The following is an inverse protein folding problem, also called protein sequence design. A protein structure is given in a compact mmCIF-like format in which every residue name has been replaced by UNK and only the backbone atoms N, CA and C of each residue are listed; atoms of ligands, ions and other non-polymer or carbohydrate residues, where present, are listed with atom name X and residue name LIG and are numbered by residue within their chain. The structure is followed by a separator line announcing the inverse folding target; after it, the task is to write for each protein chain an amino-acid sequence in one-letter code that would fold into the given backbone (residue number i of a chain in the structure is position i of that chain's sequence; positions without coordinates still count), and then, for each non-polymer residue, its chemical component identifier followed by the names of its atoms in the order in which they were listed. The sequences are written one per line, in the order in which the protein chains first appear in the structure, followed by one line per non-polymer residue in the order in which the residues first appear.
data_IF_375681815236
#
_entry.id   IF_375681815236
#
_cell.length_a   1.000
_cell.length_b   1.000
_cell.length_c   1.000
_cell.angle_alpha   90.00
_cell.angle_beta   90.00
_cell.angle_gamma   90.00
#
_symmetry.space_group_name_H-M   'P 1'
#
loop_
_entity.id
_entity.type
_entity.pdbx_description
1 polymer ?
#
# COMPACT_ATOMS: atom_id res chain seq x y z
N UNK A 1 2.95 -16.16 -2.01
CA UNK A 1 3.36 -15.76 -0.75
C UNK A 1 4.61 -16.90 -0.26
N UNK A 2 5.84 -16.33 -0.14
CA UNK A 2 7.18 -16.95 0.38
C UNK A 2 7.14 -16.24 1.92
N UNK A 3 7.82 -17.74 2.63
CA UNK A 3 7.82 -17.83 4.03
C UNK A 3 9.41 -18.31 3.92
N UNK A 4 10.41 -17.74 4.98
CA UNK A 4 11.34 -18.22 5.65
C UNK A 4 11.10 -18.72 7.12
N UNK A 5 11.95 -19.71 7.00
CA UNK A 5 12.07 -20.62 8.65
C UNK A 5 13.49 -20.57 8.86
N UNK A 6 13.68 -20.49 10.05
CA UNK A 6 14.80 -20.50 10.87
C UNK A 6 14.25 -21.70 11.82
N UNK A 7 15.42 -23.02 11.31
CA UNK A 7 15.52 -23.71 13.10
C UNK A 7 16.87 -24.07 12.91
N UNK A 8 17.03 -24.11 14.45
CA UNK A 8 18.74 -25.00 14.82
C UNK A 8 19.00 -26.10 14.35
N UNK A 9 18.30 -26.98 14.00
CA UNK A 9 18.35 -28.40 13.34
C UNK A 9 17.73 -29.26 12.11
N UNK A 10 16.47 -29.32 12.16
CA UNK A 10 15.30 -29.56 11.55
C UNK A 10 14.30 -28.83 12.13
N UNK A 11 13.65 -28.96 10.32
CA UNK A 11 12.39 -28.22 11.14
C UNK A 11 10.67 -29.93 11.21
N UNK A 12 10.38 -29.03 12.39
CA UNK A 12 9.16 -30.17 12.96
C UNK A 12 8.46 -30.54 11.73
N UNK A 13 8.43 -32.30 11.96
CA UNK A 13 7.45 -33.25 10.46
C UNK A 13 5.69 -32.73 10.38
N UNK A 14 5.31 -32.10 11.79
CA UNK A 14 4.10 -31.50 11.81
C UNK A 14 3.78 -30.42 10.85
N UNK A 15 4.85 -29.54 11.18
CA UNK A 15 4.63 -27.87 10.73
C UNK A 15 5.07 -27.92 8.88
N UNK A 16 5.86 -28.45 8.81
CA UNK A 16 6.74 -28.76 7.34
C UNK A 16 5.08 -28.87 6.36
N UNK A 17 3.95 -30.01 6.28
CA UNK A 17 2.94 -29.81 5.70
C UNK A 17 1.88 -28.65 5.41
N UNK A 18 2.25 -27.86 6.82
CA UNK A 18 0.91 -26.58 7.00
C UNK A 18 1.58 -25.95 6.09
N UNK A 19 2.71 -25.62 6.46
CA UNK A 19 3.16 -24.50 5.94
C UNK A 19 2.93 -24.46 4.37
N UNK A 20 3.49 -25.50 3.55
CA UNK A 20 3.28 -25.52 2.45
C UNK A 20 1.68 -25.68 1.82
N UNK A 21 0.51 -25.55 2.43
CA UNK A 21 -0.31 -25.70 1.91
C UNK A 21 -0.66 -23.75 2.18
N UNK A 22 -0.16 -23.30 2.86
CA UNK A 22 -0.43 -22.00 3.15
C UNK A 22 0.33 -21.09 2.47
N UNK A 23 1.77 -21.28 1.88
CA UNK A 23 2.89 -20.64 1.11
C UNK A 23 3.28 -21.01 0.25
N UNK A 24 2.94 -20.36 -0.78
CA UNK A 24 3.95 -20.86 -2.48
C UNK A 24 4.97 -21.22 -1.94
N UNK A 25 5.94 -20.60 -1.56
CA UNK A 25 7.30 -21.14 -1.38
C UNK A 25 8.12 -21.53 0.23
N UNK A 26 8.25 -22.15 0.58
CA UNK A 26 8.97 -22.15 1.65
C UNK A 26 10.22 -22.29 1.44
N UNK A 27 11.24 -21.34 2.45
CA UNK A 27 12.59 -21.60 2.82
C UNK A 27 12.86 -21.78 4.12
N UNK A 28 13.74 -23.30 4.35
CA UNK A 28 14.06 -23.36 5.39
C UNK A 28 15.53 -23.16 5.09
N UNK A 29 16.23 -22.25 6.48
CA UNK A 29 17.54 -21.50 7.01
C UNK A 29 17.91 -22.16 8.23
N UNK A 30 19.12 -22.98 8.37
CA UNK A 30 19.84 -23.69 9.34
C UNK A 30 20.37 -22.29 10.09
N UNK A 31 20.45 -22.36 11.44
CA UNK A 31 20.71 -21.30 12.73
C UNK A 31 22.72 -21.05 12.10
N UNK A 32 23.59 -22.04 11.72
CA UNK A 32 24.84 -21.67 11.01
C UNK A 32 25.22 -21.42 10.13
N UNK A 33 23.79 -20.75 9.16
CA UNK A 33 24.09 -19.76 7.92
C UNK A 33 24.07 -18.56 7.77
N UNK A 34 24.60 -17.78 7.31
CA UNK A 34 24.00 -16.94 7.47
C UNK A 34 23.09 -15.99 6.72
N UNK A 35 21.64 -15.77 7.97
CA UNK A 35 20.60 -15.44 7.93
C UNK A 35 20.23 -14.19 7.32
N UNK A 36 20.96 -13.25 7.30
CA UNK A 36 21.21 -12.04 7.14
C UNK A 36 21.11 -11.70 5.93
N UNK A 37 21.95 -12.20 5.15
CA UNK A 37 22.72 -12.14 3.60
C UNK A 37 21.27 -13.08 2.90
N UNK A 38 21.11 -14.11 3.68
CA UNK A 38 19.81 -15.07 2.87
C UNK A 38 18.61 -14.07 2.59
N UNK A 39 17.82 -13.35 3.77
CA UNK A 39 16.92 -12.20 3.59
C UNK A 39 16.76 -10.85 2.76
N UNK A 40 18.30 -10.86 2.73
CA UNK A 40 18.53 -9.34 1.43
C UNK A 40 18.54 -10.02 0.40
N UNK A 41 19.12 -11.13 -0.23
CA UNK A 41 19.14 -11.02 -1.13
C UNK A 41 17.46 -11.84 -1.40
N UNK A 42 16.91 -12.21 -1.16
CA UNK A 42 15.72 -12.64 -1.76
C UNK A 42 14.52 -12.72 -0.06
N UNK A 43 13.73 -11.46 -0.08
CA UNK A 43 13.04 -11.18 1.17
C UNK A 43 11.93 -11.64 1.09
N UNK A 44 11.49 -12.67 2.56
CA UNK A 44 10.34 -12.81 2.86
C UNK A 44 9.24 -12.29 2.93
N UNK A 45 8.34 -12.65 3.04
CA UNK A 45 6.86 -12.24 3.60
C UNK A 45 6.64 -12.21 4.43
N UNK A 46 7.11 -13.43 5.13
CA UNK A 46 6.66 -13.62 6.54
C UNK A 46 8.28 -14.61 7.10
N UNK A 47 8.65 -14.33 8.54
CA UNK A 47 9.58 -15.48 9.18
C UNK A 47 9.38 -15.80 10.13
N UNK A 48 9.77 -17.00 10.17
CA UNK A 48 9.20 -18.42 11.70
C UNK A 48 10.74 -18.24 11.80
N UNK A 49 10.69 -18.63 13.08
CA UNK A 49 12.06 -18.57 14.01
C UNK A 49 11.76 -19.39 15.32
N UNK A 50 12.28 -21.03 15.10
CA UNK A 50 12.41 -21.33 16.26
C UNK A 50 12.76 -21.24 17.52
N UNK A 51 11.58 -20.70 18.52
CA UNK A 51 11.98 -20.33 20.26
C UNK A 51 13.60 -20.57 20.78
N UNK A 52 14.33 -21.83 20.73
CA UNK A 52 15.41 -22.56 20.99
C UNK A 52 16.57 -21.49 20.63
N UNK A 53 16.65 -21.10 18.83
CA UNK A 53 17.49 -20.48 18.26
C UNK A 53 17.14 -19.08 18.96
N UNK A 54 15.97 -18.41 18.80
CA UNK A 54 15.73 -17.00 19.73
C UNK A 54 16.34 -16.56 20.42
N UNK A 55 16.63 -17.32 21.20
CA UNK A 55 17.36 -17.37 22.81
C UNK A 55 19.00 -17.49 22.67
N UNK A 56 19.70 -18.04 21.68
CA UNK A 56 20.67 -18.07 21.14
C UNK A 56 20.87 -17.17 20.07
N UNK A 57 20.17 -15.77 19.74
CA UNK A 57 20.57 -14.95 18.73
C UNK A 57 21.08 -14.10 20.00
N UNK A 58 22.23 -13.55 19.37
CA UNK A 58 22.48 -12.15 20.30
C UNK A 58 21.91 -11.59 20.03
N UNK A 59 20.99 -10.49 21.22
CA UNK A 59 20.51 -9.47 20.97
C UNK A 59 20.70 -8.54 19.75
N UNK A 60 22.07 -8.51 18.77
CA UNK A 60 22.16 -7.95 18.22
C UNK A 60 21.67 -8.44 16.60
N UNK A 61 21.65 -9.72 16.70
CA UNK A 61 21.04 -9.94 14.91
C UNK A 61 18.89 -9.35 15.37
N UNK A 62 18.90 -9.65 16.09
CA UNK A 62 17.40 -9.62 16.33
C UNK A 62 17.08 -7.66 16.27
N UNK A 63 17.59 -7.13 16.95
CA UNK A 63 17.84 -5.63 16.22
C UNK A 63 18.34 -5.17 15.16
N UNK A 64 19.57 -6.00 14.48
CA UNK A 64 19.70 -5.75 13.13
C UNK A 64 18.62 -5.90 12.24
N UNK A 65 17.77 -6.81 12.21
CA UNK A 65 16.65 -6.93 11.64
C UNK A 65 15.25 -6.20 12.11
N UNK A 66 15.08 -5.32 13.39
CA UNK A 66 14.22 -4.82 13.63
C UNK A 66 14.68 -3.34 13.14
N UNK A 67 15.92 -2.98 13.36
CA UNK A 67 16.19 -1.46 13.41
C UNK A 67 16.77 -1.45 11.57
N UNK A 68 15.94 -2.55 10.72
CA UNK A 68 16.26 -2.29 9.53
C UNK A 68 15.15 -1.67 8.91
N UNK A 69 15.57 -0.48 8.10
CA UNK A 69 14.41 0.57 7.94
C UNK A 69 13.46 -0.23 6.46
N UNK A 70 14.09 -1.00 5.83
CA UNK A 70 13.62 -1.89 4.76
C UNK A 70 12.78 -3.35 5.31
N UNK A 71 13.70 -4.22 6.09
CA UNK A 71 13.03 -5.59 6.75
C UNK A 71 12.56 -5.48 8.10
N UNK A 72 12.40 -4.32 9.04
CA UNK A 72 12.00 -4.10 10.23
C UNK A 72 10.37 -4.26 10.47
N UNK A 73 9.88 -4.67 9.30
CA UNK A 73 8.70 -4.31 9.18
C UNK A 73 8.02 -5.88 8.91
N UNK A 74 9.22 -6.88 8.97
CA UNK A 74 8.19 -8.04 8.24
C UNK A 74 7.92 -8.97 9.09
N UNK A 75 6.90 -9.41 9.28
CA UNK A 75 6.28 -10.49 10.53
C UNK A 75 7.23 -11.15 11.21
N UNK A 76 8.13 -11.17 12.42
CA UNK A 76 8.93 -12.48 13.14
C UNK A 76 8.15 -13.09 13.95
N UNK A 77 7.50 -14.34 13.79
CA UNK A 77 6.86 -15.49 14.21
C UNK A 77 7.76 -16.52 15.09
N UNK A 78 7.66 -16.47 16.33
CA UNK A 78 8.21 -17.36 17.10
C UNK A 78 7.44 -18.78 17.17
N UNK A 79 7.88 -19.93 16.94
CA UNK A 79 7.51 -21.71 16.58
C UNK A 79 8.20 -21.92 18.23
N UNK A 80 7.40 -21.98 19.27
CA UNK A 80 7.11 -22.76 20.36
C UNK A 80 6.60 -23.75 20.82
N UNK A 81 7.62 -24.23 21.81
CA UNK A 81 6.97 -25.24 22.52
C UNK A 81 5.43 -24.67 23.99
N UNK A 82 5.38 -25.52 24.81
CA UNK A 82 4.73 -25.22 26.20
C UNK A 82 5.59 -24.85 26.74
N UNK A 83 6.68 -25.10 27.37
CA UNK A 83 7.77 -24.43 27.99
C UNK A 83 8.38 -23.47 27.60
N UNK A 84 8.46 -23.14 26.16
CA UNK A 84 8.40 -21.89 25.75
C UNK A 84 7.68 -20.68 26.30
N UNK A 85 6.65 -20.72 26.33
CA UNK A 85 5.15 -19.94 26.49
C UNK A 85 5.28 -19.44 28.51
N UNK A 86 5.60 -20.51 29.26
CA UNK A 86 6.05 -20.81 31.03
C UNK A 86 6.64 -19.32 30.93
N UNK A 87 8.03 -19.13 30.08
CA UNK A 87 9.14 -18.35 30.22
C UNK A 87 8.79 -16.98 29.88
N UNK A 88 8.82 -16.11 30.87
CA UNK A 88 8.34 -14.49 30.54
C UNK A 88 9.29 -14.07 29.71
N UNK A 89 10.65 -14.27 29.68
CA UNK A 89 11.18 -13.88 28.65
C UNK A 89 11.06 -13.47 27.31
N UNK A 90 9.96 -14.11 26.70
CA UNK A 90 9.33 -14.51 25.93
C UNK A 90 8.97 -12.98 25.17
N UNK A 91 8.02 -12.41 26.78
CA UNK A 91 7.75 -10.92 26.27
C UNK A 91 8.33 -9.97 25.83
N UNK A 92 10.19 -10.54 26.14
CA UNK A 92 10.99 -9.01 25.97
C UNK A 92 11.38 -9.28 24.41
N UNK A 93 11.33 -10.76 23.83
CA UNK A 93 11.59 -10.94 22.40
C UNK A 93 11.03 -9.79 21.67
N UNK A 94 11.73 -9.73 20.45
CA UNK A 94 11.50 -8.73 19.37
C UNK A 94 10.59 -9.53 18.52
N UNK A 95 9.37 -10.28 18.66
CA UNK A 95 8.63 -11.43 17.63
C UNK A 95 6.90 -10.50 17.66
N UNK A 96 6.31 -10.85 16.72
CA UNK A 96 4.91 -10.23 16.67
C UNK A 96 4.38 -11.12 16.94
N UNK A 97 4.32 -12.39 17.27
CA UNK A 97 3.51 -13.95 17.06
C UNK A 97 4.31 -14.57 17.56
N UNK A 98 3.17 -16.00 18.16
CA UNK A 98 4.04 -16.80 18.31
C UNK A 98 2.92 -18.12 18.31
N UNK A 99 3.40 -19.14 17.75
CA UNK A 99 3.24 -20.74 17.51
C UNK A 99 3.32 -21.58 18.29
N UNK A 100 2.61 -22.52 18.69
CA UNK A 100 3.04 -23.55 19.86
C UNK A 100 2.79 -24.99 19.25
N UNK A 101 3.32 -25.69 18.95
CA UNK A 101 3.98 -26.99 17.83
C UNK A 101 2.96 -27.93 19.19
N UNK A 102 2.12 -28.12 20.01
CA UNK A 102 1.27 -28.93 20.69
C UNK A 102 0.19 -28.55 20.39
N UNK A 103 -0.35 -27.42 19.77
CA UNK A 103 -1.67 -27.35 19.82
C UNK A 103 -1.99 -28.30 18.54
N UNK A 104 -3.60 -28.19 18.61
CA UNK A 104 -4.32 -29.10 17.70
C UNK A 104 -3.88 -28.27 16.09
N UNK A 105 -3.97 -29.40 15.43
CA UNK A 105 -3.11 -28.74 13.78
C UNK A 105 -4.16 -27.86 13.12
N UNK A 106 -5.33 -27.82 13.53
CA UNK A 106 -6.71 -27.10 12.98
C UNK A 106 -6.16 -25.52 14.11
N UNK A 107 -5.81 -25.59 14.64
CA UNK A 107 -5.18 -24.16 15.63
C UNK A 107 -4.06 -23.58 14.40
N UNK A 108 -2.86 -24.50 14.74
CA UNK A 108 -2.00 -24.41 13.98
C UNK A 108 -2.50 -23.82 12.93
N UNK A 109 -3.00 -24.16 11.78
CA UNK A 109 -3.11 -24.11 10.25
C UNK A 109 -3.95 -22.50 10.30
N UNK A 110 -5.25 -22.48 11.27
CA UNK A 110 -5.49 -20.83 11.45
C UNK A 110 -4.84 -19.64 11.86
N UNK A 111 -3.80 -20.02 12.73
CA UNK A 111 -3.35 -19.18 12.74
C UNK A 111 -1.91 -18.80 11.84
N UNK A 112 -1.39 -19.78 10.85
CA UNK A 112 -0.58 -19.41 10.14
C UNK A 112 -1.14 -19.07 8.68
N UNK A 113 -2.36 -19.23 8.49
CA UNK A 113 -3.50 -18.49 7.67
C UNK A 113 -3.62 -17.32 8.25
N UNK A 114 -3.78 -16.61 9.33
CA UNK A 114 -4.41 -15.15 9.89
C UNK A 114 -3.32 -14.65 9.85
N UNK A 115 -1.70 -14.99 10.25
CA UNK A 115 -0.43 -14.46 10.25
C UNK A 115 -0.03 -14.28 8.77
N UNK A 116 -0.35 -15.02 7.64
CA UNK A 116 -0.01 -14.70 6.40
C UNK A 116 -0.65 -13.77 5.59
N UNK A 117 -2.08 -13.50 5.99
CA UNK A 117 -3.03 -12.37 5.72
C UNK A 117 -2.81 -11.23 6.13
N UNK A 118 -2.38 -11.05 7.27
CA UNK A 118 -1.64 -9.88 8.29
C UNK A 118 -0.73 -9.46 7.50
N UNK A 119 0.59 -10.05 7.24
CA UNK A 119 1.63 -9.82 6.46
C UNK A 119 1.43 -9.25 5.20
N UNK A 120 0.47 -9.85 4.46
CA UNK A 120 0.07 -9.34 3.13
C UNK A 120 -0.43 -7.75 3.11
N UNK A 121 -1.44 -7.68 4.58
CA UNK A 121 -1.85 -6.39 5.17
C UNK A 121 -1.33 -5.53 4.99
N UNK A 122 -0.53 -5.83 5.98
CA UNK A 122 0.97 -4.38 6.58
C UNK A 122 1.23 -4.22 5.59
N UNK A 123 2.10 -5.47 4.70
CA UNK A 123 3.49 -4.80 3.81
C UNK A 123 2.49 -3.99 3.13
N UNK A 124 1.33 -3.59 2.31
CA UNK A 124 0.18 -3.29 1.64
C UNK A 124 -0.12 -2.17 1.80
N UNK A 125 0.00 -1.51 3.11
CA UNK A 125 -0.62 -0.20 3.44
C UNK A 125 0.42 1.03 2.99
N UNK A 126 0.39 1.80 2.35
CA UNK A 126 0.61 2.91 2.63
C UNK A 126 1.44 3.65 3.87
N UNK A 127 2.81 3.94 4.66
CA UNK A 127 3.20 4.39 5.69
C UNK A 127 2.25 5.83 6.21
N UNK A 128 2.48 6.64 5.22
CA UNK A 128 2.35 8.15 5.30
C UNK A 128 0.62 8.15 5.63
N UNK A 129 -0.18 7.31 4.70
CA UNK A 129 -1.30 7.91 4.41
C UNK A 129 -2.71 6.89 5.17
N UNK A 130 -2.10 5.85 5.50
CA UNK A 130 -2.56 4.67 6.00
C UNK A 130 -3.69 4.22 5.10
N UNK A 131 -3.73 4.27 3.96
CA UNK A 131 -4.79 3.74 2.87
C UNK A 131 -3.62 2.35 2.26
N UNK A 132 -4.45 1.23 1.40
CA UNK A 132 -3.90 0.33 0.99
C UNK A 132 -3.59 0.97 -0.23
N UNK A 133 -1.99 0.11 -0.64
CA UNK A 133 -1.26 0.31 -1.43
C UNK A 133 -1.38 -0.35 -2.77
N UNK A 134 -0.62 -0.79 -3.77
CA UNK A 134 -0.55 -1.43 -4.66
C UNK A 134 -1.36 -2.64 -5.12
N UNK A 135 -0.59 -3.69 -4.01
CA UNK A 135 -1.27 -5.02 -4.60
C UNK A 135 -2.82 -5.21 -4.13
N UNK A 136 -3.16 -4.44 -3.04
CA UNK A 136 -4.57 -4.17 -2.93
C UNK A 136 -5.44 -3.91 -3.71
N UNK A 137 -4.51 -3.05 -3.96
CA UNK A 137 -5.74 -1.75 -5.72
C UNK A 137 -5.72 -2.45 -6.65
N UNK A 138 -4.48 -3.59 -7.16
CA UNK A 138 -4.30 -4.22 -8.18
C UNK A 138 -5.51 -5.60 -7.70
N UNK A 139 -5.25 -6.54 -6.80
CA UNK A 139 -7.02 -7.10 -6.11
C UNK A 139 -8.02 -6.66 -6.45
N UNK A 140 -8.19 -5.76 -5.60
CA UNK A 140 -9.82 -5.08 -6.08
C UNK A 140 -10.40 -5.21 -7.28
N UNK A 141 -9.27 -4.26 -8.04
CA UNK A 141 -10.01 -3.77 -9.57
C UNK A 141 -9.72 -5.51 -9.94
N UNK A 142 -8.71 -6.59 -10.10
CA UNK A 142 -9.34 -7.73 -10.71
C UNK A 142 -10.53 -8.70 -9.92
N UNK A 143 -10.70 -8.37 -8.53
CA UNK A 143 -11.83 -9.39 -8.11
C UNK A 143 -12.99 -8.70 -9.02
N UNK A 144 -13.15 -7.34 -8.62
CA UNK A 144 -14.34 -6.38 -9.14
C UNK A 144 -14.54 -7.07 -11.06
N UNK A 145 -13.84 -6.92 -11.51
CA UNK A 145 -13.55 -7.13 -13.09
C UNK A 145 -14.00 -8.67 -13.25
N UNK A 146 -13.42 -9.90 -12.29
CA UNK A 146 -13.86 -11.36 -12.39
C UNK A 146 -14.99 -11.29 -12.01
N UNK A 147 -15.66 -10.94 -10.84
CA UNK A 147 -17.42 -10.95 -10.50
C UNK A 147 -18.05 -9.80 -11.65
N UNK A 148 -17.44 -9.16 -12.86
CA UNK A 148 -18.57 -8.89 -13.51
C UNK A 148 -19.54 -7.67 -12.97
N UNK A 149 -18.77 -6.54 -12.23
CA UNK A 149 -19.08 -5.54 -11.30
C UNK A 149 -19.37 -4.48 -12.30
N UNK A 150 -20.29 -3.95 -12.37
CA UNK A 150 -20.65 -2.73 -12.88
C UNK A 150 -20.09 -1.36 -12.25
N UNK A 151 -18.62 -1.04 -12.40
CA UNK A 151 -18.24 -0.21 -11.60
C UNK A 151 -17.22 0.79 -12.07
N UNK A 152 -16.48 2.10 -11.53
CA UNK A 152 -15.75 3.08 -12.52
C UNK A 152 -14.65 2.71 -11.32
N UNK A 153 -13.34 2.93 -12.17
CA UNK A 153 -12.19 2.80 -11.76
C UNK A 153 -11.51 4.71 -11.72
N UNK A 154 -11.19 5.21 -10.62
CA UNK A 154 -10.36 6.25 -11.40
C UNK A 154 -9.36 6.55 -10.50
N UNK A 155 -8.40 7.32 -11.32
CA UNK A 155 -7.00 7.58 -11.04
C UNK A 155 -6.98 8.95 -10.35
N UNK A 156 -6.90 9.39 -9.63
CA UNK A 156 -5.87 10.68 -9.24
C UNK A 156 -4.72 11.20 -9.04
N UNK A 157 -4.49 12.76 -9.53
CA UNK A 157 -2.92 12.84 -9.29
C UNK A 157 -3.19 14.10 -8.98
N UNK A 158 -2.05 14.91 -7.83
CA UNK A 158 -1.69 15.82 -7.62
C UNK A 158 -0.68 16.66 -9.06
N UNK A 159 -1.08 17.11 -9.78
CA UNK A 159 -0.59 18.09 -10.29
C UNK A 159 0.62 19.54 -10.00
N UNK A 160 1.67 19.80 -10.61
CA UNK A 160 3.06 20.36 -9.71
C UNK A 160 3.36 19.85 -8.27
N UNK A 161 3.05 18.55 -7.76
CA UNK A 161 3.29 18.06 -6.52
C UNK A 161 4.98 18.28 -6.24
N UNK A 162 5.63 17.85 -7.53
CA UNK A 162 7.45 17.77 -7.31
C UNK A 162 8.21 19.06 -7.59
N UNK A 163 7.65 20.54 -8.21
CA UNK A 163 7.84 21.68 -7.89
C UNK A 163 7.58 22.14 -6.11
N UNK A 164 6.08 21.79 -6.06
CA UNK A 164 5.95 21.89 -4.81
C UNK A 164 6.97 21.32 -3.09
N UNK A 165 7.45 20.40 -3.53
CA UNK A 165 8.38 19.72 -2.84
C UNK A 165 9.46 20.19 -2.65
N UNK A 166 9.81 20.56 -3.93
CA UNK A 166 11.51 21.10 -4.42
C UNK A 166 11.46 23.16 -3.69
N UNK A 167 10.11 23.58 -3.33
CA UNK A 167 10.08 24.32 -2.58
C UNK A 167 9.78 24.18 -1.25
N UNK A 168 8.74 23.81 -0.77
CA UNK A 168 8.40 23.95 0.61
C UNK A 168 9.05 22.62 1.51
N UNK A 169 9.71 21.68 0.48
CA UNK A 169 10.00 20.68 1.61
C UNK A 169 9.21 19.40 1.40
N UNK A 170 9.96 18.40 1.71
CA UNK A 170 9.00 16.63 2.20
C UNK A 170 8.24 16.83 3.16
N UNK A 171 8.47 17.39 3.84
CA UNK A 171 7.08 17.38 4.88
C UNK A 171 6.52 18.29 4.83
N UNK A 172 5.99 19.52 4.17
CA UNK A 172 5.21 20.27 3.27
C UNK A 172 4.29 19.31 2.55
N UNK A 173 4.69 18.66 1.65
CA UNK A 173 4.79 17.75 0.68
C UNK A 173 3.71 16.23 1.39
N UNK A 174 4.28 15.69 2.82
CA UNK A 174 3.83 14.83 3.19
C UNK A 174 1.96 15.07 3.37
N UNK A 175 2.37 16.82 4.63
CA UNK A 175 1.33 17.21 4.59
C UNK A 175 -0.11 17.53 3.77
N UNK A 176 0.36 17.52 2.46
CA UNK A 176 -0.74 17.46 1.24
C UNK A 176 -0.98 16.15 0.97
N UNK A 177 -0.31 15.22 1.05
CA UNK A 177 -0.33 13.99 0.59
C UNK A 177 -2.08 13.57 1.58
N UNK A 178 -1.27 13.67 2.84
CA UNK A 178 -2.38 13.18 4.21
C UNK A 178 -3.57 14.24 4.04
N UNK A 179 -3.59 15.34 3.67
CA UNK A 179 -5.01 15.83 3.35
C UNK A 179 -5.98 15.61 2.34
N UNK A 180 -4.91 14.95 1.41
CA UNK A 180 -5.75 14.89 0.27
C UNK A 180 -6.53 13.52 -0.02
N UNK A 181 -5.57 12.45 0.91
CA UNK A 181 -6.14 11.29 1.41
C UNK A 181 -7.72 11.11 2.10
N UNK A 182 -7.35 12.22 2.89
CA UNK A 182 -9.03 12.75 3.84
C UNK A 182 -9.84 13.21 2.65
N UNK A 183 -9.34 13.83 2.45
CA UNK A 183 -10.75 14.81 0.81
C UNK A 183 -10.98 13.71 1.02
N UNK A 184 -10.82 12.71 -0.29
CA UNK A 184 -10.68 12.00 -0.99
C UNK A 184 -11.33 10.45 -0.04
N UNK A 185 -11.26 10.00 0.87
CA UNK A 185 -12.21 9.02 2.11
C UNK A 185 -12.87 10.05 2.13
N UNK A 186 -13.34 11.00 2.80
CA UNK A 186 -14.62 12.04 3.02
C UNK A 186 -15.43 11.61 1.86
N UNK A 187 -15.50 12.17 0.84
CA UNK A 187 -16.06 11.84 -0.22
C UNK A 187 -16.35 10.90 -0.28
N UNK A 188 -16.01 9.34 -0.93
CA UNK A 188 -16.07 8.63 -0.57
C UNK A 188 -17.33 7.74 0.51
N UNK A 189 -16.75 8.11 1.98
CA UNK A 189 -17.65 7.79 3.07
C UNK A 189 -19.25 8.38 2.69
N UNK A 190 -19.18 9.95 2.29
CA UNK A 190 -20.71 10.40 1.93
C UNK A 190 -21.44 9.91 1.03
N UNK A 191 -20.64 8.99 0.01
CA UNK A 191 -21.66 7.92 -0.87
C UNK A 191 -22.53 7.10 -0.09
N UNK A 192 -23.89 7.66 -0.04
CA UNK A 192 -24.06 6.76 1.29
C UNK A 192 -25.04 5.11 1.09
N UNK A 193 -24.45 4.59 -0.62
CA UNK A 193 -25.09 3.33 -0.85
C UNK A 193 -24.28 2.30 -1.49
N UNK A 194 -23.11 2.72 -1.30
CA UNK A 194 -21.92 2.04 -1.88
C UNK A 194 -20.45 1.58 -1.06
N UNK A 195 -20.03 0.30 -1.35
CA UNK A 195 -18.48 -0.03 -0.63
C UNK A 195 -17.58 0.81 -2.09
N UNK A 196 -17.60 1.84 -1.58
CA UNK A 196 -16.16 2.77 -2.59
C UNK A 196 -14.81 1.62 -1.88
N UNK A 197 -14.27 1.54 -2.88
CA UNK A 197 -12.34 1.64 -1.98
C UNK A 197 -11.41 2.69 -2.53
N UNK A 198 -10.65 3.02 -1.38
CA UNK A 198 -9.56 3.92 -1.74
C UNK A 198 -8.51 3.80 -1.68
N UNK A 199 -7.44 3.63 -2.22
CA UNK A 199 -6.21 3.09 -2.50
C UNK A 199 -5.19 4.36 -3.13
N UNK A 200 -3.45 4.32 -2.10
CA UNK A 200 -2.84 5.06 -3.01
C UNK A 200 -1.23 4.59 -3.03
N UNK A 201 -1.41 4.35 -4.59
CA UNK A 201 -0.54 4.06 -5.67
C UNK A 201 1.01 4.82 -5.41
N UNK A 202 1.61 5.17 -4.22
CA UNK A 202 2.74 5.82 -3.51
C UNK A 202 2.91 7.13 -4.52
N UNK A 203 3.85 8.26 -4.27
CA UNK A 203 4.16 9.03 -4.89
C UNK A 203 2.61 9.89 -4.50
N UNK A 204 2.43 10.73 -5.43
CA UNK A 204 1.02 11.76 -5.78
C UNK A 204 -0.15 11.18 -6.13
N UNK A 205 -0.15 9.62 -6.07
CA UNK A 205 -1.34 9.07 -7.17
C UNK A 205 -2.41 8.35 -6.00
N UNK A 206 -3.50 8.49 -6.29
CA UNK A 206 -4.46 7.54 -6.02
C UNK A 206 -5.55 6.85 -6.85
N UNK A 207 -6.25 5.52 -6.12
CA UNK A 207 -7.43 5.14 -6.81
C UNK A 207 -8.47 4.52 -6.39
N UNK A 208 -9.31 5.07 -6.74
CA UNK A 208 -10.83 5.04 -6.05
C UNK A 208 -11.56 3.97 -7.21
N UNK A 209 -12.24 2.89 -6.70
CA UNK A 209 -13.39 2.01 -7.19
C UNK A 209 -14.35 2.48 -6.80
N UNK A 210 -15.91 2.76 -6.97
CA UNK A 210 -16.90 2.91 -6.83
C UNK A 210 -17.93 2.69 -7.92
N UNK A 211 -19.42 2.64 -7.71
CA UNK A 211 -20.44 2.36 -8.72
C UNK A 211 -20.64 3.66 -9.86
N UNK A 212 -20.44 3.32 -10.53
CA UNK A 212 -20.37 3.94 -11.95
C UNK A 212 -21.19 5.10 -11.89
N UNK A 213 -22.44 4.96 -11.14
CA UNK A 213 -23.97 5.73 -11.19
C UNK A 213 -23.12 7.20 -10.14
N UNK A 214 -21.95 7.20 -9.40
CA UNK A 214 -21.79 7.72 -8.12
C UNK A 214 -20.39 8.33 -8.60
N UNK A 215 -19.71 8.36 -9.67
CA UNK A 215 -18.15 8.52 -10.09
C UNK A 215 -18.40 9.94 -10.29
N UNK A 216 -19.14 10.25 -10.99
CA UNK A 216 -19.00 12.05 -11.70
C UNK A 216 -19.07 12.90 -10.05
N UNK A 217 -20.39 12.66 -9.35
CA UNK A 217 -20.76 13.50 -7.77
C UNK A 217 -19.45 13.04 -6.99
N UNK A 218 -18.80 11.91 -6.77
CA UNK A 218 -17.63 12.06 -6.22
C UNK A 218 -16.45 12.52 -6.61
N UNK A 219 -15.94 12.46 -7.92
CA UNK A 219 -14.81 13.50 -8.56
C UNK A 219 -15.39 14.98 -8.55
N UNK A 220 -16.22 15.28 -8.48
CA UNK A 220 -16.41 17.20 -8.90
C UNK A 220 -16.59 17.02 -7.45
N UNK A 221 -16.99 16.37 -5.94
CA UNK A 221 -16.99 16.59 -5.08
C UNK A 221 -15.27 16.77 -4.47
N UNK A 222 -14.77 15.79 -4.72
CA UNK A 222 -13.06 15.66 -4.35
C UNK A 222 -12.26 16.79 -5.15
N UNK A 223 -12.58 17.24 -6.60
CA UNK A 223 -12.05 18.51 -6.99
C UNK A 223 -12.74 19.80 -6.61
N UNK A 224 -13.56 20.26 -5.96
CA UNK A 224 -14.33 21.38 -4.99
C UNK A 224 -13.72 21.33 -4.03
N UNK A 225 -13.16 20.28 -3.23
CA UNK A 225 -12.36 20.26 -2.23
C UNK A 225 -11.20 20.78 -1.89
N UNK A 226 -10.55 19.80 -3.07
CA UNK A 226 -9.51 20.09 -3.50
C UNK A 226 -8.63 21.34 -3.16
N UNK A 227 -9.24 21.76 -4.34
CA UNK A 227 -9.40 23.44 -4.49
C UNK A 227 -8.99 24.18 -3.41
N UNK A 228 -10.37 23.87 -2.87
CA UNK A 228 -10.41 24.72 -1.29
C UNK A 228 -9.32 24.96 -0.51
N UNK A 229 -8.81 23.20 -0.51
CA UNK A 229 -7.62 22.73 0.87
C UNK A 229 -6.42 23.70 0.32
N UNK A 230 -6.33 23.05 -1.44
CA UNK A 230 -5.01 23.30 -1.58
C UNK A 230 -3.57 24.59 -0.92
N UNK A 231 -5.07 25.92 -1.16
CA UNK A 231 -4.89 26.80 -1.02
C UNK A 231 -3.98 27.38 0.22
N UNK A 232 -4.20 26.70 1.49
CA UNK A 232 -3.70 26.57 2.90
C UNK A 232 -2.14 25.94 3.24
N UNK A 233 -1.83 25.70 1.86
CA UNK A 233 -0.73 24.85 2.01
C UNK A 233 0.72 26.29 1.03
N UNK A 234 0.09 27.06 0.73
CA UNK A 234 1.00 28.05 0.14
C UNK A 234 1.17 29.48 1.10
N UNK A 235 2.25 29.82 0.81
CA UNK A 235 2.36 31.85 1.32
C UNK A 235 1.45 32.55 0.23
N UNK A 236 1.42 33.76 1.53
CA UNK A 236 0.97 34.83 0.75
C UNK A 236 1.35 35.06 -1.05
N UNK A 237 2.78 35.37 -0.41
CA UNK A 237 3.55 35.84 -1.61
C UNK A 237 3.25 34.63 -3.25
N UNK A 238 3.32 33.46 -2.92
CA UNK A 238 3.16 32.40 -4.08
C UNK A 238 1.80 32.37 -4.40
N UNK A 239 0.34 32.41 -3.38
CA UNK A 239 -0.93 32.86 -3.79
C UNK A 239 -1.12 34.27 -4.63
N UNK A 240 -0.65 35.50 -4.33
CA UNK A 240 -0.62 36.21 -4.86
C UNK A 240 -0.14 36.22 -6.24
N UNK A 241 0.92 35.98 -6.85
CA UNK A 241 1.95 35.39 -7.95
C UNK A 241 1.03 34.49 -8.67
N UNK A 242 0.20 33.14 -7.89
CA UNK A 242 -0.42 32.37 -8.66
C UNK A 242 0.56 31.08 -8.97
N UNK A 243 1.66 31.15 -8.28
CA UNK A 243 2.54 29.84 -8.58
C UNK A 243 3.46 30.21 -7.84
N UNK A 244 4.63 29.20 -7.91
CA UNK A 244 5.83 29.21 -7.22
C UNK A 244 6.69 29.87 -8.26
N UNK A 245 7.61 30.63 -7.92
CA UNK A 245 8.66 31.38 -8.77
C UNK A 245 9.78 30.79 -8.70
N UNK A 246 10.30 29.45 -9.29
CA UNK A 246 12.17 29.53 -8.77
C UNK A 246 12.79 29.70 -9.80
N UNK A 247 14.05 29.97 -9.37
CA UNK A 247 15.29 29.82 -10.39
C UNK A 247 16.15 28.72 -10.40
N UNK A 248 16.09 27.77 -12.21
CA UNK A 248 16.60 26.94 -12.23
C UNK A 248 18.02 27.16 -12.56
N UNK A 249 19.29 26.30 -12.33
CA UNK A 249 20.41 26.08 -12.26
C UNK A 249 21.25 27.26 -12.86
N UNK A 250 20.66 27.04 -14.09
CA UNK A 250 21.26 28.35 -15.20
C UNK A 250 20.83 30.01 -15.38
N UNK A 251 20.12 29.71 -14.18
CA UNK A 251 19.39 31.27 -13.89
C UNK A 251 18.11 31.60 -14.27
N UNK A 252 17.58 30.92 -15.00
CA UNK A 252 16.23 31.00 -15.89
C UNK A 252 15.33 31.16 -14.45
N UNK A 253 14.25 31.60 -14.81
CA UNK A 253 12.98 31.87 -14.01
C UNK A 253 11.94 31.02 -14.74
N UNK A 254 11.61 30.38 -13.97
CA UNK A 254 10.61 28.81 -13.87
C UNK A 254 9.65 29.22 -12.88
N UNK A 255 7.84 29.17 -13.52
CA UNK A 255 6.91 29.56 -12.66
C UNK A 255 5.97 28.19 -13.14
N UNK A 256 5.73 27.69 -11.40
CA UNK A 256 5.18 26.60 -11.23
C UNK A 256 3.52 27.07 -10.76
N UNK A 257 2.49 26.42 -11.94
CA UNK A 257 0.84 26.92 -11.07
C UNK A 257 1.11 26.18 -9.68
N UNK A 258 -0.26 26.96 -9.04
CA UNK A 258 -0.25 26.15 -8.05
C UNK A 258 -0.66 24.37 -8.15
N UNK A 259 -0.60 23.74 -7.22
CA UNK A 259 -1.05 22.28 -7.17
C UNK A 259 -2.51 22.09 -7.44
N UNK A 260 -2.89 21.05 -8.55
CA UNK A 260 -4.22 20.89 -9.32
C UNK A 260 -4.24 19.43 -8.87
N UNK A 261 -5.71 18.91 -9.01
CA UNK A 261 -5.81 17.61 -8.87
C UNK A 261 -6.55 16.96 -10.16
N UNK A 262 -5.88 16.16 -10.84
CA UNK A 262 -6.29 15.31 -12.01
C UNK A 262 -6.81 13.78 -11.87
N UNK A 263 -8.22 14.09 -12.27
CA UNK A 263 -8.60 12.86 -12.24
C UNK A 263 -8.67 12.19 -13.67
N UNK A 264 -8.75 11.13 -13.51
CA UNK A 264 -8.59 9.69 -15.14
C UNK A 264 -9.68 8.95 -14.73
N UNK A 265 -11.05 8.42 -15.32
CA UNK A 265 -12.14 7.62 -14.52
C UNK A 265 -12.09 6.58 -15.82
N UNK A 266 -12.39 5.46 -15.76
CA UNK A 266 -12.44 4.09 -16.43
C UNK A 266 -13.77 3.70 -15.78
N UNK A 267 -14.69 3.35 -17.08
CA UNK A 267 -15.95 2.98 -16.80
C UNK A 267 -16.39 1.48 -17.30
N UNK A 268 -16.20 0.56 -16.23
CA UNK A 268 -16.83 -1.30 -16.25
C UNK A 268 -17.79 -0.83 -16.74
N UNK A 269 -18.57 -0.45 -17.79
CA UNK A 269 -20.00 -1.07 -18.31
C UNK A 269 -19.84 -2.05 -19.23
N UNK A 270 -20.90 -3.34 -19.41
CA UNK A 270 -21.25 -4.60 -19.90
C UNK A 270 -19.96 -5.27 -20.38
N UNK A 271 -19.01 -5.12 -18.61
CA UNK A 271 -17.81 -6.20 -18.85
C UNK A 271 -16.34 -5.59 -20.15
N UNK A 272 -16.63 -4.42 -19.64
CA UNK A 272 -15.52 -3.76 -20.83
C UNK A 272 -14.39 -4.22 -20.69
N UNK A 273 -14.02 -4.49 -19.43
CA UNK A 273 -12.26 -5.39 -19.39
C UNK A 273 -12.27 -6.50 -18.37
N UNK A 274 -11.69 -6.98 -18.85
CA UNK A 274 -11.26 -8.54 -18.44
C UNK A 274 -9.71 -8.61 -17.41
N UNK A 275 -9.36 -7.62 -17.42
CA UNK A 275 -7.94 -7.51 -17.16
C UNK A 275 -7.39 -5.94 -16.41
N UNK A 276 -6.62 -5.84 -15.09
CA UNK A 276 -6.69 -4.51 -14.70
C UNK A 276 -5.47 -3.72 -15.46
N UNK A 277 -4.87 -4.71 -15.96
CA UNK A 277 -3.57 -4.46 -16.88
C UNK A 277 -4.50 -3.30 -18.34
N UNK A 278 -5.43 -3.38 -18.92
CA UNK A 278 -6.64 -2.76 -19.53
C UNK A 278 -6.53 -1.69 -18.98
N UNK A 279 -7.36 -1.92 -17.85
CA UNK A 279 -8.11 -0.57 -17.29
C UNK A 279 -6.87 0.45 -17.18
N UNK A 280 -5.66 0.08 -16.25
CA UNK A 280 -4.40 0.77 -16.17
C UNK A 280 -3.85 1.23 -17.65
N UNK A 281 -3.90 0.85 -18.64
CA UNK A 281 -3.52 1.21 -19.82
C UNK A 281 -4.50 2.77 -20.23
N UNK A 282 -5.81 2.19 -20.31
CA UNK A 282 -6.35 3.46 -20.57
C UNK A 282 -6.83 4.63 -19.81
N UNK A 283 -6.33 4.36 -18.40
CA UNK A 283 -6.30 5.44 -17.48
C UNK A 283 -5.13 6.42 -18.03
N UNK A 284 -4.16 5.66 -18.02
CA UNK A 284 -2.82 6.16 -18.55
C UNK A 284 -3.30 7.13 -19.75
N UNK A 285 -4.05 7.10 -21.09
CA UNK A 285 -4.52 7.82 -22.14
C UNK A 285 -5.08 8.78 -21.16
N UNK A 286 -6.15 8.25 -21.02
CA UNK A 286 -6.81 9.46 -20.44
C UNK A 286 -6.43 11.07 -18.89
N UNK A 287 -5.25 9.78 -18.43
CA UNK A 287 -4.73 11.06 -17.82
C UNK A 287 -4.27 12.20 -17.93
N UNK A 288 -3.51 11.52 -19.78
CA UNK A 288 -3.07 12.69 -20.32
C UNK A 288 -3.68 13.96 -21.07
N UNK A 289 -5.21 13.41 -21.23
CA UNK A 289 -5.47 14.91 -21.64
C UNK A 289 -6.24 15.06 -20.46
N UNK A 290 -6.56 14.58 -18.99
CA UNK A 290 -7.47 15.82 -17.75
C UNK A 290 -6.11 16.69 -17.71
N UNK A 291 -4.63 16.07 -17.69
CA UNK A 291 -3.50 16.08 -17.13
C UNK A 291 -3.26 18.32 -17.89
N UNK A 292 -4.25 18.09 -19.41
CA UNK A 292 -3.51 19.15 -20.01
C UNK A 292 -4.71 20.43 -19.97
N UNK A 293 -6.14 20.04 -19.34
CA UNK A 293 -7.01 20.87 -19.02
C UNK A 293 -6.71 22.17 -17.65
N UNK A 294 -7.08 23.15 -17.51
CA UNK A 294 -6.43 24.33 -16.85
C UNK A 294 -7.23 23.77 -15.53
N UNK A 295 -6.80 24.24 -14.28
CA UNK A 295 -7.23 23.56 -12.90
C UNK A 295 -7.41 22.25 -12.76
N UNK A 296 -7.93 22.29 -11.32
CA UNK A 296 -8.21 20.60 -11.13
C UNK A 296 -9.57 20.02 -12.14
N UNK A 297 -9.19 19.01 -12.43
CA UNK A 297 -10.51 18.32 -13.40
C UNK A 297 -10.42 16.97 -13.27
N UNK A 298 -11.56 16.61 -13.60
CA UNK A 298 -12.22 15.02 -14.01
C UNK A 298 -12.23 14.66 -15.42
N UNK A 299 -12.35 13.45 -15.78
CA UNK A 299 -12.63 12.91 -16.74
C UNK A 299 -13.42 11.59 -17.04
N UNK A 300 -14.19 10.99 -17.46
CA UNK A 300 -14.96 9.78 -17.35
C UNK A 300 -14.70 9.59 -19.25
N UNK A 301 -13.93 8.29 -18.99
CA UNK A 301 -13.78 7.31 -20.59
C UNK A 301 -15.06 7.06 -20.71
N UNK A 302 -15.50 7.81 -21.65
CA UNK A 302 -17.50 7.14 -22.22
C UNK A 302 -16.63 6.80 -23.86
N UNK A 303 -15.79 6.68 -24.25
CA UNK A 303 -15.47 5.70 -25.02
C UNK A 303 -16.21 4.00 -25.15
N UNK A 304 -17.21 3.82 -26.18
CA UNK A 304 -17.23 2.57 -26.10
C UNK A 304 -18.81 1.98 -25.44
N UNK A 305 -19.47 3.83 -25.34
CA UNK A 305 -20.99 3.49 -25.06
C UNK A 305 -21.74 3.61 -26.56
N UNK A 306 -22.06 2.66 -26.82
CA UNK A 306 -23.05 2.14 -27.96
C UNK A 306 -24.20 3.66 -27.74
N UNK A 307 -24.68 4.41 -28.07
CA UNK A 307 -25.91 5.65 -27.59
C UNK A 307 -27.21 4.76 -28.00
#
# INVERSE_FOLDING_TARGET
MKTVIIVKKSLDEHLSPLLSSVFDSVQVIHGDEDIVSHIYMDPPDLILVESSYLRELDAGIADEFRGNTIYGHLPLVAVCTEKDIEDRTMLDMPIDDFIVLSSPEIQIRRRIEFLARRAVREMDINPLTRLPGNESILRTIQQMLDEGSESAIAWADIDNFKPYNDSYGFSSGDEVLVATARIITNAARELRRAHTFVGHVGGDGFVLVCPIAEAEDLCAGIVSRFDRMIRNFYNDEDLEQGGIVSRSRSGEVEKFPLMTISIAVMLNEKKRYSHYGQVSRDAAEIKKYVKRLEGSNYMLDRRGRSS
#
